data_IF_325228320000
#
_entry.id   IF_325228320000
#
_cell.length_a   1.000
_cell.length_b   1.000
_cell.length_c   1.000
_cell.angle_alpha   90.00
_cell.angle_beta   90.00
_cell.angle_gamma   90.00
#
_symmetry.space_group_name_H-M   'P 1'
#
loop_
_entity.id
_entity.type
_entity.pdbx_description
1 polymer ?
#
# COMPACT_ATOMS: atom_id res chain seq x y z
N UNK A 1 24.04 33.63 -40.37
CA UNK A 1 22.98 32.53 -40.73
C UNK A 1 24.36 31.25 -40.74
N UNK A 2 24.31 30.29 -40.48
CA UNK A 2 23.67 29.61 -39.48
C UNK A 2 23.89 28.90 -38.35
N UNK A 3 23.20 28.59 -37.71
CA UNK A 3 23.60 28.01 -36.38
C UNK A 3 24.00 26.47 -36.34
N UNK A 4 25.07 25.79 -35.90
CA UNK A 4 25.46 24.46 -35.83
C UNK A 4 25.25 23.43 -34.28
N UNK A 5 23.73 23.49 -33.85
CA UNK A 5 24.25 22.99 -33.04
C UNK A 5 23.62 21.18 -32.85
N UNK A 6 24.44 20.42 -32.13
CA UNK A 6 24.70 19.09 -32.42
C UNK A 6 23.33 18.57 -31.98
N UNK A 7 22.58 17.68 -32.42
CA UNK A 7 21.25 16.98 -32.17
C UNK A 7 21.86 16.10 -30.47
N UNK A 8 20.83 17.01 -29.70
CA UNK A 8 20.69 16.12 -28.27
C UNK A 8 20.11 14.68 -28.20
N UNK A 9 20.76 13.94 -28.38
CA UNK A 9 20.59 12.38 -28.33
C UNK A 9 19.55 12.09 -26.74
N UNK A 10 18.92 12.62 -27.11
CA UNK A 10 17.54 12.11 -25.94
C UNK A 10 17.34 10.62 -26.16
N UNK A 11 18.47 10.07 -24.89
CA UNK A 11 18.94 8.68 -24.82
C UNK A 11 17.86 8.66 -23.69
N UNK A 12 16.38 7.88 -24.15
CA UNK A 12 15.62 7.81 -23.27
C UNK A 12 15.55 7.09 -22.04
N UNK A 13 14.92 7.75 -21.01
CA UNK A 13 14.54 6.77 -19.88
C UNK A 13 13.22 6.07 -20.24
N UNK A 14 13.54 5.25 -20.68
CA UNK A 14 13.00 4.36 -21.09
C UNK A 14 12.63 3.49 -19.48
N UNK A 15 12.97 3.03 -18.40
CA UNK A 15 12.45 2.75 -17.56
C UNK A 15 11.86 1.52 -17.83
N UNK A 16 11.23 0.03 -17.83
CA UNK A 16 10.15 -0.77 -18.15
C UNK A 16 8.88 0.15 -17.38
N UNK A 17 7.92 0.32 -18.74
CA UNK A 17 6.94 0.48 -18.17
C UNK A 17 5.83 -0.26 -17.07
N UNK A 18 5.59 0.39 -16.23
CA UNK A 18 4.94 -0.38 -14.67
C UNK A 18 3.84 -1.27 -15.26
N UNK A 19 4.31 -2.83 -15.03
CA UNK A 19 3.39 -3.83 -15.36
C UNK A 19 2.25 -3.69 -14.41
N UNK A 20 1.28 -3.23 -15.56
CA UNK A 20 -0.39 -2.96 -14.91
C UNK A 20 -1.03 -4.09 -13.23
N UNK A 21 -0.98 -3.76 -12.28
CA UNK A 21 -1.38 -4.86 -11.51
C UNK A 21 -3.06 -5.02 -12.21
N UNK A 22 -2.94 -6.74 -12.13
CA UNK A 22 -4.22 -7.10 -12.39
C UNK A 22 -5.18 -7.64 -10.72
N UNK A 23 -5.84 -6.47 -10.69
CA UNK A 23 -6.77 -6.28 -9.82
C UNK A 23 -7.86 -7.29 -9.81
N UNK A 24 -8.25 -8.07 -10.60
CA UNK A 24 -9.47 -9.01 -10.56
C UNK A 24 -8.87 -9.99 -10.34
N UNK A 25 -7.55 -10.46 -10.94
CA UNK A 25 -6.71 -11.67 -10.28
C UNK A 25 -6.21 -11.55 -8.95
N UNK A 26 -6.13 -10.71 -8.06
CA UNK A 26 -6.44 -10.32 -6.77
C UNK A 26 -7.59 -10.66 -6.03
N UNK A 27 -8.69 -10.38 -6.49
CA UNK A 27 -10.39 -10.45 -6.04
C UNK A 27 -10.20 -12.19 -6.18
N UNK A 28 -9.61 -12.70 -7.17
CA UNK A 28 -9.54 -14.25 -7.30
C UNK A 28 -8.34 -14.83 -6.43
N UNK A 29 -7.53 -14.11 -5.44
CA UNK A 29 -6.25 -14.99 -5.32
C UNK A 29 -6.81 -15.29 -3.69
N UNK A 30 -5.72 -16.07 -3.39
CA UNK A 30 -5.83 -16.77 -2.15
C UNK A 30 -5.89 -15.86 -0.75
N UNK A 31 -4.59 -14.57 -1.27
CA UNK A 31 -4.80 -13.80 -0.17
C UNK A 31 -6.44 -13.02 0.07
N UNK A 32 -6.90 -12.64 -0.99
CA UNK A 32 -7.85 -11.80 -0.85
C UNK A 32 -9.32 -12.57 -0.65
N UNK A 33 -9.21 -13.98 -0.75
CA UNK A 33 -10.28 -14.84 -0.51
C UNK A 33 -9.87 -15.80 1.04
N UNK A 34 -8.67 -15.11 1.53
CA UNK A 34 -8.64 -15.37 3.01
C UNK A 34 -9.42 -14.90 3.74
N UNK A 35 -9.57 -13.31 3.06
CA UNK A 35 -10.31 -11.85 3.99
C UNK A 35 -11.62 -12.35 4.37
N UNK A 36 -12.22 -12.03 5.54
CA UNK A 36 -14.02 -12.03 5.75
C UNK A 36 -14.44 -11.30 4.60
N UNK A 37 -15.65 -11.43 4.05
CA UNK A 37 -16.87 -11.38 2.70
C UNK A 37 -16.36 -9.71 3.04
N UNK A 38 -16.54 -8.71 4.29
CA UNK A 38 -16.56 -7.45 4.08
C UNK A 38 -15.23 -6.75 3.49
N UNK A 39 -14.23 -7.65 3.98
CA UNK A 39 -12.93 -6.98 3.99
C UNK A 39 -12.28 -7.36 2.75
N UNK A 40 -13.05 -8.45 1.80
CA UNK A 40 -12.68 -8.62 0.50
C UNK A 40 -12.83 -7.72 -0.33
N UNK A 41 -14.45 -7.12 -0.65
CA UNK A 41 -14.70 -6.26 -0.94
C UNK A 41 -14.11 -4.84 -0.66
N UNK A 42 -13.72 -4.56 0.26
CA UNK A 42 -12.52 -3.05 0.87
C UNK A 42 -11.71 -3.52 -0.31
N UNK A 43 -11.02 -4.90 0.51
CA UNK A 43 -9.26 -4.89 -0.22
C UNK A 43 -9.27 -4.83 -1.54
N UNK A 44 -10.45 -4.85 -2.47
CA UNK A 44 -10.61 -4.73 -3.93
C UNK A 44 -11.15 -3.54 -4.50
N UNK A 45 -10.93 -2.82 -3.48
CA UNK A 45 -11.75 -1.21 -3.67
C UNK A 45 -10.44 -0.26 -3.49
N UNK A 46 -9.84 -0.61 -2.18
CA UNK A 46 -8.48 -0.40 -1.31
C UNK A 46 -6.99 -0.33 -2.92
N UNK A 47 -7.03 -1.60 -3.18
CA UNK A 47 -5.76 -1.86 -4.52
C UNK A 47 -5.74 -1.14 -5.75
N UNK A 48 -6.91 -0.67 -6.48
CA UNK A 48 -6.47 0.43 -7.57
C UNK A 48 -6.29 1.68 -6.80
N UNK A 49 -7.32 1.98 -5.92
CA UNK A 49 -6.89 3.26 -5.49
C UNK A 49 -5.58 3.92 -4.82
N UNK A 50 -5.11 2.65 -4.05
CA UNK A 50 -3.79 2.75 -4.02
C UNK A 50 -2.96 2.99 -5.25
N UNK A 51 -2.63 2.51 -5.78
CA UNK A 51 -2.46 2.43 -7.09
C UNK A 51 -2.18 3.95 -8.18
N UNK A 52 -3.50 4.59 -7.73
CA UNK A 52 -3.68 5.74 -8.45
C UNK A 52 -3.22 6.96 -7.56
N UNK A 53 -3.18 6.44 -6.51
CA UNK A 53 -2.58 7.31 -5.19
C UNK A 53 -1.12 7.54 -5.64
N UNK A 54 -0.21 6.34 -5.52
CA UNK A 54 1.06 6.20 -5.82
C UNK A 54 1.34 7.24 -7.16
N UNK A 55 0.98 6.75 -8.11
CA UNK A 55 1.10 7.84 -9.51
C UNK A 55 1.00 8.87 -9.06
N UNK A 56 -0.18 9.57 -8.80
CA UNK A 56 -0.49 10.73 -8.69
C UNK A 56 0.65 11.63 -7.29
N UNK A 57 0.45 10.94 -5.92
CA UNK A 57 1.45 11.65 -4.71
C UNK A 57 2.65 11.46 -4.69
N UNK A 58 3.02 10.36 -5.20
CA UNK A 58 4.57 9.95 -4.84
C UNK A 58 5.20 10.03 -6.43
N UNK A 59 4.33 10.03 -7.27
CA UNK A 59 4.97 10.00 -9.05
C UNK A 59 6.13 8.14 -9.40
N UNK A 60 5.59 7.39 -8.65
CA UNK A 60 6.04 6.35 -8.62
C UNK A 60 4.73 4.98 -8.79
N UNK A 61 5.13 3.54 -9.02
CA UNK A 61 4.20 2.72 -9.17
C UNK A 61 4.08 2.15 -8.22
N UNK A 62 3.12 1.43 -7.36
CA UNK A 62 2.80 1.09 -6.03
C UNK A 62 3.56 -0.29 -5.96
N UNK A 63 3.83 -1.06 -6.84
CA UNK A 63 4.76 -2.01 -6.78
C UNK A 63 6.45 -1.48 -7.00
N UNK A 64 6.50 -0.18 -6.79
CA UNK A 64 8.14 0.07 -7.09
C UNK A 64 8.48 1.12 -5.20
N UNK A 65 7.02 0.81 -4.50
CA UNK A 65 7.20 1.66 -3.27
C UNK A 65 8.21 1.05 -2.14
N UNK A 66 9.30 1.42 -1.78
CA UNK A 66 9.77 1.19 -0.16
C UNK A 66 8.62 1.20 0.95
N UNK A 67 9.08 0.74 1.99
CA UNK A 67 8.09 0.78 3.46
C UNK A 67 7.92 2.00 3.84
N UNK A 68 8.83 2.94 3.69
CA UNK A 68 8.29 3.98 4.13
C UNK A 68 7.77 4.52 3.49
N UNK A 69 7.89 4.46 1.85
CA UNK A 69 7.26 5.06 0.57
C UNK A 69 5.69 4.76 0.89
N UNK A 70 5.64 3.31 0.98
CA UNK A 70 4.01 2.93 1.14
C UNK A 70 3.36 3.20 2.38
N UNK A 71 3.90 3.39 3.60
CA UNK A 71 3.10 3.87 5.12
C UNK A 71 3.24 5.15 4.88
N UNK A 72 3.82 6.08 3.98
CA UNK A 72 3.92 7.34 4.15
C UNK A 72 2.19 7.64 2.96
N UNK A 73 2.37 6.59 1.83
CA UNK A 73 1.08 6.73 1.21
C UNK A 73 0.14 6.13 2.15
N UNK A 74 -0.33 5.40 2.63
CA UNK A 74 -1.33 4.92 3.80
C UNK A 74 -1.38 6.46 5.08
N UNK A 75 -0.28 6.83 5.48
CA UNK A 75 -0.34 7.49 6.54
C UNK A 75 -1.08 9.14 6.08
N UNK A 76 -0.20 9.38 5.00
CA UNK A 76 -0.06 10.98 4.77
C UNK A 76 -0.80 11.16 3.50
N UNK A 77 -0.75 10.11 2.51
CA UNK A 77 -1.44 10.49 1.38
C UNK A 77 -3.33 9.92 1.02
N UNK A 78 -3.80 9.11 1.51
CA UNK A 78 -4.74 8.23 1.76
C UNK A 78 -5.52 8.77 2.56
N UNK A 79 -5.40 9.40 3.66
CA UNK A 79 -6.70 10.02 4.56
C UNK A 79 -6.62 11.41 4.08
N UNK A 80 -6.15 12.02 2.88
CA UNK A 80 -6.12 13.32 1.96
C UNK A 80 -7.14 13.10 0.95
N UNK A 81 -7.06 12.33 0.38
CA UNK A 81 -7.55 11.67 -0.57
C UNK A 81 -9.21 11.05 -0.55
N UNK A 82 -9.08 10.47 0.73
CA UNK A 82 -10.68 10.18 0.95
C UNK A 82 -11.57 11.18 1.74
N UNK A 83 -13.04 11.13 2.18
CA UNK A 83 -13.89 11.49 2.91
C UNK A 83 -13.56 11.28 4.28
N UNK A 84 -13.75 12.23 5.38
CA UNK A 84 -13.26 11.90 6.41
C UNK A 84 -14.40 10.35 7.17
N UNK A 85 -15.60 10.41 6.73
CA UNK A 85 -15.91 9.13 7.05
C UNK A 85 -15.40 7.81 6.20
N UNK A 86 -14.75 7.95 5.34
CA UNK A 86 -13.77 6.84 5.01
C UNK A 86 -12.69 6.19 5.66
N UNK A 87 -11.48 7.35 6.11
CA UNK A 87 -10.59 7.46 6.70
C UNK A 87 -10.51 6.35 7.54
N UNK A 88 -11.57 6.88 8.60
CA UNK A 88 -11.88 5.57 9.92
C UNK A 88 -11.86 3.90 9.24
N UNK A 89 -12.27 3.86 8.40
CA UNK A 89 -12.27 2.97 7.68
C UNK A 89 -11.08 2.11 6.81
N UNK A 90 -10.77 3.06 6.47
CA UNK A 90 -9.10 2.80 5.49
C UNK A 90 -8.12 2.62 6.25
N UNK A 91 -8.16 3.24 7.33
CA UNK A 91 -6.64 3.60 8.19
C UNK A 91 -7.57 2.35 9.56
N UNK A 92 -8.57 1.59 9.79
CA UNK A 92 -9.26 1.14 10.78
C UNK A 92 -8.12 -0.40 10.78
N UNK A 93 -8.44 -1.32 11.87
CA UNK A 93 -7.48 -2.18 12.20
C UNK A 93 -7.43 -3.51 10.86
N UNK A 94 -9.06 -3.62 10.93
CA UNK A 94 -9.38 -4.08 9.37
C UNK A 94 -9.00 -3.99 8.18
N UNK A 95 -8.59 -2.75 7.55
CA UNK A 95 -7.96 -2.37 6.60
C UNK A 95 -6.48 -2.93 6.49
N UNK A 96 -6.11 -2.87 7.35
CA UNK A 96 -4.74 -3.49 7.55
C UNK A 96 -4.85 -4.71 7.26
N UNK A 97 -5.66 -5.83 7.22
CA UNK A 97 -5.79 -6.91 6.68
C UNK A 97 -5.78 -6.98 5.22
N UNK A 98 -6.51 -5.70 4.74
CA UNK A 98 -6.52 -5.69 3.30
C UNK A 98 -5.38 -5.11 2.45
N UNK A 99 -4.32 -4.68 3.20
CA UNK A 99 -3.43 -4.04 2.24
C UNK A 99 -2.18 -4.81 2.23
N UNK A 100 -2.43 -6.05 3.90
CA UNK A 100 -1.33 -6.84 3.88
C UNK A 100 -1.40 -7.84 2.48
N UNK A 101 -2.88 -8.32 2.16
CA UNK A 101 -2.83 -9.16 1.62
C UNK A 101 -2.61 -8.71 0.36
N UNK A 102 -3.35 -7.01 -0.16
CA UNK A 102 -2.76 -6.69 -1.80
C UNK A 102 -0.82 -6.85 -1.25
N UNK A 103 -0.19 -6.48 -0.64
CA UNK A 103 1.15 -6.50 -0.38
C UNK A 103 1.38 -8.07 -0.57
N UNK A 104 1.05 -9.14 0.26
CA UNK A 104 1.55 -10.41 0.02
C UNK A 104 0.88 -11.16 -1.42
N UNK A 105 -0.12 -10.53 -1.76
CA UNK A 105 -0.17 -10.71 -3.74
C UNK A 105 0.62 -10.29 -4.23
N UNK A 106 1.16 -8.95 -4.32
CA UNK A 106 2.22 -8.19 -5.01
C UNK A 106 3.46 -9.00 -5.23
N UNK A 107 4.12 -9.50 -3.74
CA UNK A 107 5.14 -10.20 -3.33
C UNK A 107 4.90 -11.92 -4.14
N UNK A 108 4.08 -12.29 -3.97
CA UNK A 108 3.89 -14.00 -4.15
C UNK A 108 3.65 -13.51 -5.96
N UNK A 109 2.94 -12.63 -7.38
CA UNK A 109 3.21 -12.16 -8.48
C UNK A 109 4.11 -11.94 -9.09
N UNK A 110 5.42 -11.49 -8.11
CA UNK A 110 7.15 -11.28 -8.22
C UNK A 110 6.66 -10.08 -9.43
N UNK A 111 5.86 -9.37 -8.69
CA UNK A 111 5.43 -7.46 -9.20
C UNK A 111 5.68 -6.82 -8.11
N UNK A 112 6.42 -6.77 -6.79
CA UNK A 112 7.04 -6.29 -5.60
C UNK A 112 8.16 -6.03 -6.35
N UNK A 113 8.85 -5.28 -6.57
CA UNK A 113 10.27 -4.68 -6.87
C UNK A 113 11.36 -5.03 -6.15
N UNK A 114 10.68 -3.89 -4.99
CA UNK A 114 11.16 -3.73 -3.42
C UNK A 114 10.99 -5.24 -2.47
N UNK A 115 10.58 -6.46 -2.84
CA UNK A 115 10.26 -7.76 -2.14
C UNK A 115 9.52 -7.20 -0.72
N UNK A 116 9.75 -7.35 -0.16
CA UNK A 116 8.65 -8.01 1.32
C UNK A 116 8.54 -6.27 1.99
N UNK A 117 9.19 -5.01 1.30
CA UNK A 117 9.30 -3.57 1.85
C UNK A 117 7.90 -2.91 1.96
N UNK A 118 6.77 -3.86 1.10
CA UNK A 118 5.50 -3.44 0.85
C UNK A 118 4.73 -4.01 2.43
N UNK A 119 5.07 -5.37 2.79
CA UNK A 119 5.08 -6.13 4.42
C UNK A 119 5.11 -4.98 5.25
N UNK A 120 6.67 -4.41 5.24
CA UNK A 120 7.44 -3.85 6.11
C UNK A 120 6.47 -2.32 6.21
N UNK A 121 5.95 -1.78 5.32
CA UNK A 121 5.04 -0.93 5.41
C UNK A 121 4.09 -1.20 5.80
N UNK A 122 3.33 -1.99 5.79
CA UNK A 122 1.91 -2.50 6.33
C UNK A 122 2.29 -2.17 8.13
N UNK A 123 3.13 -3.20 8.77
CA UNK A 123 4.20 -3.21 9.70
C UNK A 123 4.11 -0.99 10.50
N UNK A 124 5.16 -1.14 9.96
CA UNK A 124 4.98 0.30 10.01
C UNK A 124 3.87 1.20 9.97
N UNK A 125 2.69 1.02 9.40
CA UNK A 125 1.72 1.84 9.67
C UNK A 125 0.85 1.59 10.68
N UNK A 126 0.92 0.47 11.21
CA UNK A 126 -0.05 -0.83 12.14
C UNK A 126 0.53 -0.29 13.45
N UNK A 127 1.91 0.00 13.58
CA UNK A 127 3.07 0.63 15.09
C UNK A 127 2.96 1.95 14.77
N UNK A 128 2.05 2.91 14.28
CA UNK A 128 2.07 4.60 14.00
C UNK A 128 0.94 4.85 14.27
N UNK A 129 -0.01 3.89 14.04
CA UNK A 129 -1.88 3.66 14.44
C UNK A 129 -1.79 3.74 15.74
N UNK A 130 -1.10 2.37 16.25
CA UNK A 130 -1.10 2.15 17.77
C UNK A 130 -0.21 3.17 18.83
N UNK A 131 0.82 3.69 18.36
CA UNK A 131 1.60 4.66 18.88
C UNK A 131 0.52 5.99 19.22
N UNK A 132 -0.28 6.30 17.94
CA UNK A 132 -0.90 7.50 18.04
C UNK A 132 -2.33 7.25 19.05
N UNK A 133 -2.76 6.27 18.94
CA UNK A 133 -3.92 5.64 19.89
C UNK A 133 -3.55 6.03 21.50
N UNK A 134 -1.84 5.08 21.80
CA UNK A 134 -1.47 5.26 23.09
C UNK A 134 -1.33 6.65 23.49
N UNK A 135 -0.85 7.34 22.64
CA UNK A 135 -0.28 8.95 22.72
C UNK A 135 -1.61 9.70 23.43
N UNK A 136 -2.63 9.28 22.72
CA UNK A 136 -4.31 10.05 22.61
C UNK A 136 -4.64 10.00 24.21
N UNK A 137 -4.27 8.78 24.95
CA UNK A 137 -4.62 8.45 26.36
C UNK A 137 -6.18 7.47 26.47
N UNK A 138 -6.19 7.36 24.99
CA UNK A 138 -7.42 6.43 24.40
C UNK A 138 -7.20 4.82 24.91
N UNK A 139 -7.39 4.64 26.03
CA UNK A 139 -7.54 3.23 26.74
C UNK A 139 -8.64 2.56 26.65
N UNK A 140 -8.44 1.47 25.33
CA UNK A 140 -9.39 1.43 25.00
C UNK A 140 -9.91 1.34 23.14
N UNK A 141 -9.40 1.93 22.93
CA UNK A 141 -8.97 2.04 21.09
C UNK A 141 -9.23 1.29 20.71
N UNK A 142 -9.44 1.00 18.94
CA UNK A 142 -9.12 -0.06 18.21
C UNK A 142 -7.75 -1.04 18.30
N UNK A 143 -8.21 -2.59 18.79
CA UNK A 143 -7.25 -3.23 18.78
C UNK A 143 -6.07 -3.44 17.54
N UNK A 144 -5.06 -3.20 17.38
CA UNK A 144 -4.40 -3.09 16.01
C UNK A 144 -3.30 -3.80 16.39
N UNK A 145 -3.46 -5.17 16.94
CA UNK A 145 -2.34 -6.22 17.21
C UNK A 145 -2.51 -7.47 15.82
N UNK A 146 -1.48 -7.65 15.24
CA UNK A 146 -1.02 -8.34 14.45
C UNK A 146 -1.39 -9.96 14.34
N UNK A 147 -2.79 -10.10 14.08
CA UNK A 147 -3.18 -11.59 14.19
C UNK A 147 -1.93 -12.47 13.56
N UNK A 148 -1.25 -12.06 12.73
CA UNK A 148 -0.30 -13.13 11.98
C UNK A 148 1.25 -13.34 12.89
N UNK A 149 1.31 -12.36 14.23
CA UNK A 149 2.42 -12.30 15.05
C UNK A 149 1.19 -13.46 15.70
N UNK A 150 1.74 -15.00 15.76
CA UNK A 150 1.95 -15.98 16.49
C UNK A 150 3.00 -15.57 18.00
N UNK A 151 1.89 -15.36 18.75
CA UNK A 151 3.02 -15.37 19.79
C UNK A 151 3.99 -15.96 19.72
N UNK A 152 5.38 -15.30 19.90
CA UNK A 152 6.71 -16.01 19.70
C UNK A 152 6.54 -17.14 21.07
N UNK A 153 6.30 -18.32 21.12
CA UNK A 153 6.57 -19.28 21.87
C UNK A 153 7.51 -19.40 22.78
N UNK A 154 7.54 -19.01 24.61
CA UNK A 154 7.82 -18.57 25.45
C UNK A 154 9.75 -19.33 25.28
#
# INVERSE_FOLDING_TARGET
>A
MAGEEPPVDGAGEGGPAPVPIDWKAFQASPECLALPAPLRQLAGQLGPLLEQLAARAIHAALTDLNAQEFAGLLLQVLPQALPPQHVQMALGPQALHGYQAIAKYLIRTGLATSGDELLSGVKLVRKELTAQLRQSGMLGGPDYSDPDEKPAKA
#
